data_IF_319749339821
#
_entry.id   IF_319749339821
#
_cell.length_a   1.000
_cell.length_b   1.000
_cell.length_c   1.000
_cell.angle_alpha   90.00
_cell.angle_beta   90.00
_cell.angle_gamma   90.00
#
_symmetry.space_group_name_H-M   'P 1'
#
loop_
_entity.id
_entity.type
_entity.pdbx_description
1 polymer ?
#
# COMPACT_ATOMS: atom_id res chain seq x y z
N UNK A 1 -65.63 50.25 -0.12
CA UNK A 1 -66.31 50.75 0.41
C UNK A 1 -66.61 49.95 2.02
N UNK A 2 -66.19 49.99 2.78
CA UNK A 2 -66.66 49.01 4.44
C UNK A 2 -66.43 47.83 4.09
N UNK A 3 -65.44 46.62 5.13
CA UNK A 3 -65.19 46.57 6.66
C UNK A 3 -66.01 45.50 6.82
N UNK A 4 -65.72 44.66 6.91
CA UNK A 4 -64.70 43.86 8.25
C UNK A 4 -65.94 42.76 9.41
N UNK A 5 -65.45 41.94 9.59
CA UNK A 5 -65.72 41.38 10.60
C UNK A 5 -65.21 40.04 11.38
N UNK A 6 -63.99 40.10 12.12
CA UNK A 6 -63.52 39.00 12.83
C UNK A 6 -64.55 38.06 13.79
N UNK A 7 -63.90 37.20 13.65
CA UNK A 7 -64.21 36.21 14.89
C UNK A 7 -62.87 35.45 15.66
N UNK A 8 -62.70 36.09 16.39
CA UNK A 8 -61.18 34.74 17.04
C UNK A 8 -61.65 33.19 18.07
N UNK A 9 -61.60 32.61 17.78
CA UNK A 9 -61.53 31.54 19.56
C UNK A 9 -60.51 30.63 19.36
N UNK A 10 -60.20 30.21 20.59
CA UNK A 10 -59.22 29.88 20.79
C UNK A 10 -59.12 29.05 21.60
N UNK A 11 -57.73 28.23 22.01
CA UNK A 11 -57.41 27.04 22.99
C UNK A 11 -57.89 25.61 23.24
N UNK A 12 -57.34 24.57 22.47
CA UNK A 12 -56.73 23.88 23.86
C UNK A 12 -55.94 22.82 23.85
N UNK A 13 -54.69 22.74 24.52
CA UNK A 13 -53.92 21.80 24.24
C UNK A 13 -53.78 20.47 25.41
N UNK A 14 -53.22 19.88 24.99
CA UNK A 14 -53.09 18.54 26.15
C UNK A 14 -52.20 17.50 25.46
N UNK A 15 -50.92 17.78 26.47
CA UNK A 15 -50.60 16.48 26.47
C UNK A 15 -50.82 15.53 27.07
N UNK A 16 -50.43 14.35 26.00
CA UNK A 16 -50.10 12.94 26.72
C UNK A 16 -48.76 12.11 26.11
N UNK A 17 -48.33 12.18 27.60
CA UNK A 17 -46.81 11.39 27.29
C UNK A 17 -47.89 9.71 27.94
N UNK A 18 -47.63 8.82 27.27
CA UNK A 18 -47.39 7.46 27.22
C UNK A 18 -46.68 6.19 27.07
N UNK A 19 -45.33 6.15 27.22
CA UNK A 19 -44.65 5.26 26.64
C UNK A 19 -45.34 3.69 27.21
N UNK A 20 -45.58 2.96 25.95
CA UNK A 20 -45.26 1.45 26.41
C UNK A 20 -45.26 0.63 24.70
N UNK A 21 -43.94 -0.01 24.42
CA UNK A 21 -43.41 -0.79 24.27
C UNK A 21 -44.21 -1.63 23.02
N UNK A 22 -43.01 -1.44 21.64
CA UNK A 22 -42.99 -2.68 20.54
C UNK A 22 -41.93 -2.89 20.18
N UNK A 23 -41.39 -4.38 20.88
CA UNK A 23 -39.84 -5.07 20.27
C UNK A 23 -40.91 -5.67 18.80
N UNK A 24 -39.75 -6.12 17.88
CA UNK A 24 -38.66 -5.74 17.32
C UNK A 24 -38.30 -6.36 15.85
N UNK A 25 -36.89 -5.99 15.16
CA UNK A 25 -36.56 -6.43 14.23
C UNK A 25 -35.89 -6.24 13.05
N UNK A 26 -35.04 -5.80 12.63
CA UNK A 26 -33.61 -6.10 11.78
C UNK A 26 -34.29 -5.13 10.09
N UNK A 27 -32.86 -3.99 10.29
CA UNK A 27 -31.89 -4.13 10.16
C UNK A 27 -31.09 -3.12 10.34
N UNK A 28 -29.97 -2.61 11.06
CA UNK A 28 -29.12 -1.76 11.25
C UNK A 28 -28.20 -1.44 9.87
N UNK A 29 -28.67 -0.74 8.91
CA UNK A 29 -27.53 -0.32 7.79
C UNK A 29 -26.14 0.03 8.43
N UNK A 30 -25.00 -0.85 8.39
CA UNK A 30 -23.66 -0.19 9.11
C UNK A 30 -23.46 0.58 8.04
N UNK A 31 -23.17 1.78 8.74
CA UNK A 31 -22.03 2.90 8.48
C UNK A 31 -20.40 2.25 7.72
N UNK A 32 -20.48 2.64 6.50
CA UNK A 32 -19.46 1.78 5.78
C UNK A 32 -18.10 2.82 6.73
N UNK A 33 -17.73 2.52 7.76
CA UNK A 33 -16.43 2.77 8.14
C UNK A 33 -15.38 2.65 7.36
N UNK A 34 -14.11 3.59 7.16
CA UNK A 34 -13.39 3.60 6.22
C UNK A 34 -12.64 3.30 6.95
N UNK A 35 -12.27 1.91 7.68
CA UNK A 35 -11.12 0.93 8.13
C UNK A 35 -10.90 0.43 6.89
N UNK A 36 -9.67 0.87 6.10
CA UNK A 36 -8.49 0.50 5.87
C UNK A 36 -7.87 -0.57 6.16
N UNK A 37 -8.63 -1.81 5.86
CA UNK A 37 -8.45 -3.04 6.35
C UNK A 37 -7.24 -3.43 6.21
N UNK A 38 -6.38 -3.26 6.76
CA UNK A 38 -4.60 -3.91 6.58
C UNK A 38 -4.52 -5.36 6.68
N UNK A 39 -3.71 -5.65 5.36
CA UNK A 39 -4.04 -7.12 5.16
C UNK A 39 -2.65 -7.52 6.06
N UNK A 40 -2.76 -9.11 6.71
CA UNK A 40 -2.01 -9.61 7.41
C UNK A 40 -0.62 -10.36 7.15
N UNK A 41 -0.47 -10.53 6.19
CA UNK A 41 0.73 -11.09 5.34
C UNK A 41 1.10 -10.25 4.09
N UNK A 42 2.39 -10.78 3.86
CA UNK A 42 2.83 -10.30 2.65
C UNK A 42 3.10 -11.24 1.56
N UNK A 43 3.51 -11.21 0.39
CA UNK A 43 3.88 -12.05 -0.66
C UNK A 43 3.92 -11.97 -1.85
N UNK A 44 3.93 -12.55 -2.64
CA UNK A 44 4.54 -12.23 -4.51
C UNK A 44 3.45 -13.29 -5.04
N UNK A 45 2.84 -12.43 -6.18
CA UNK A 45 1.93 -13.17 -7.25
C UNK A 45 2.92 -14.33 -7.96
N UNK A 46 2.50 -15.29 -8.39
CA UNK A 46 3.61 -16.41 -8.47
C UNK A 46 2.86 -17.13 -9.77
N UNK A 47 3.51 -17.31 -11.14
CA UNK A 47 2.19 -18.64 -11.90
C UNK A 47 1.87 -20.15 -11.81
N UNK A 48 1.11 -20.50 -12.11
CA UNK A 48 1.39 -22.05 -11.93
C UNK A 48 1.44 -22.64 -13.12
N UNK A 49 2.63 -22.46 -14.19
CA UNK A 49 2.56 -22.94 -15.70
C UNK A 49 2.09 -24.12 -15.63
N UNK A 50 2.13 -25.14 -14.51
CA UNK A 50 1.76 -26.66 -14.72
C UNK A 50 0.45 -26.72 -14.14
N UNK A 51 -0.42 -25.52 -13.80
CA UNK A 51 -1.55 -26.22 -13.44
C UNK A 51 -3.09 -25.45 -14.28
N UNK A 52 -2.46 -24.87 -15.36
CA UNK A 52 -3.49 -24.20 -16.23
C UNK A 52 -3.05 -22.50 -15.68
N UNK A 53 -3.70 -21.46 -17.17
CA UNK A 53 -3.42 -20.16 -16.32
C UNK A 53 -3.81 -19.46 -14.85
N UNK A 54 -3.63 -20.24 -13.57
CA UNK A 54 -4.01 -19.67 -12.34
C UNK A 54 -2.84 -18.80 -12.02
N UNK A 55 -2.72 -18.15 -10.87
CA UNK A 55 -2.05 -17.37 -10.30
C UNK A 55 -1.82 -17.53 -8.96
N UNK A 56 -0.87 -17.89 -8.29
CA UNK A 56 -0.95 -17.96 -6.85
C UNK A 56 -0.19 -17.13 -6.12
N UNK A 57 -0.04 -17.07 -4.80
CA UNK A 57 0.30 -16.53 -3.84
C UNK A 57 1.86 -16.83 -3.29
N UNK A 58 3.18 -16.32 -2.88
CA UNK A 58 3.90 -17.23 -2.02
C UNK A 58 4.23 -16.16 -1.27
N UNK A 59 4.43 -16.36 -0.18
CA UNK A 59 4.94 -15.53 1.07
C UNK A 59 6.38 -15.93 1.23
N UNK A 60 7.01 -14.79 2.30
CA UNK A 60 8.35 -14.79 2.45
C UNK A 60 8.83 -15.96 3.04
N UNK A 61 8.33 -16.92 3.53
CA UNK A 61 8.67 -18.07 4.28
C UNK A 61 8.66 -19.39 3.11
N UNK A 62 8.47 -19.10 1.87
CA UNK A 62 7.95 -20.09 0.76
C UNK A 62 6.46 -20.76 1.39
N UNK A 63 5.38 -20.69 1.96
CA UNK A 63 4.99 -20.52 1.77
C UNK A 63 3.71 -20.81 0.27
N UNK A 64 3.17 -21.54 -0.15
CA UNK A 64 2.34 -21.17 -1.11
C UNK A 64 1.01 -21.30 -1.25
N UNK A 65 0.25 -20.39 -1.26
CA UNK A 65 -1.06 -20.39 -1.29
C UNK A 65 -2.14 -20.42 -2.49
N UNK A 66 -2.53 -21.36 -2.90
CA UNK A 66 -4.04 -21.40 -3.79
C UNK A 66 -5.15 -20.61 -3.38
N UNK A 67 -5.11 -19.86 -3.99
CA UNK A 67 -6.37 -18.85 -4.04
C UNK A 67 -7.60 -19.56 -4.70
N UNK A 68 -8.38 -20.37 -3.97
CA UNK A 68 -9.90 -21.18 -4.27
C UNK A 68 -11.19 -20.44 -4.30
N UNK A 69 -11.63 -19.00 -3.82
CA UNK A 69 -12.05 -17.83 -4.28
C UNK A 69 -10.95 -16.38 -4.29
N UNK A 70 -11.36 -15.76 -4.80
CA UNK A 70 -11.46 -14.39 -4.23
C UNK A 70 -12.13 -13.88 -4.16
N UNK A 71 -12.53 -13.77 -2.57
CA UNK A 71 -13.78 -12.30 -2.00
C UNK A 71 -13.58 -11.06 -2.43
N UNK A 72 -12.61 -10.25 -2.77
CA UNK A 72 -11.77 -9.25 -2.75
C UNK A 72 -12.19 -8.80 -4.03
N UNK A 73 -12.49 -9.13 -4.64
CA UNK A 73 -12.76 -9.39 -6.43
C UNK A 73 -11.79 -8.57 -7.16
N UNK A 74 -10.72 -8.51 -6.39
CA UNK A 74 -9.53 -7.43 -7.06
C UNK A 74 -8.09 -8.07 -7.44
N UNK A 75 -8.12 -9.44 -6.90
CA UNK A 75 -6.93 -10.35 -7.55
C UNK A 75 -6.30 -10.16 -9.25
N UNK A 76 -7.37 -10.10 -10.09
CA UNK A 76 -7.00 -9.69 -11.38
C UNK A 76 -6.83 -8.74 -11.83
N UNK A 77 -6.30 -7.88 -10.87
CA UNK A 77 -5.52 -6.76 -10.94
C UNK A 77 -3.61 -6.77 -10.69
N UNK A 78 -3.44 -7.93 -10.11
CA UNK A 78 -1.80 -8.06 -10.11
C UNK A 78 -1.24 -8.99 -11.05
N UNK A 79 -0.40 -9.14 -11.17
CA UNK A 79 0.39 -9.90 -12.35
C UNK A 79 1.36 -10.95 -11.39
N UNK A 80 2.05 -11.82 -12.19
CA UNK A 80 3.36 -12.32 -11.65
C UNK A 80 4.64 -11.35 -11.49
N UNK A 81 5.24 -11.77 -9.71
CA UNK A 81 6.11 -10.69 -9.60
C UNK A 81 5.76 -9.32 -9.03
N UNK A 82 4.68 -9.17 -9.12
CA UNK A 82 4.23 -8.20 -7.57
C UNK A 82 4.06 -8.65 -6.81
N UNK A 83 4.34 -7.76 -5.80
CA UNK A 83 4.56 -8.02 -3.82
C UNK A 83 3.18 -7.14 -3.83
N UNK A 84 2.42 -7.75 -2.98
CA UNK A 84 1.59 -8.03 -2.57
C UNK A 84 0.79 -7.92 -0.39
N UNK A 85 0.36 -7.20 -0.17
CA UNK A 85 0.01 -7.48 1.15
C UNK A 85 -1.70 -8.34 0.95
N UNK A 86 -1.87 -9.59 1.86
CA UNK A 86 -3.03 -10.33 2.08
C UNK A 86 -3.83 -10.97 3.23
N UNK A 87 -4.82 -10.99 3.46
CA UNK A 87 -5.03 -11.84 4.17
C UNK A 87 -5.92 -13.29 3.53
N UNK A 88 -6.16 -13.88 4.29
CA UNK A 88 -7.27 -14.76 3.96
C UNK A 88 -7.97 -15.74 5.14
N UNK A 89 -9.25 -16.80 4.97
CA UNK A 89 -9.25 -17.48 5.84
C UNK A 89 -9.18 -18.89 4.78
N UNK A 90 -8.94 -20.02 5.93
CA UNK A 90 -8.29 -21.49 5.99
C UNK A 90 -9.68 -21.90 4.92
N UNK A 91 -9.79 -22.67 3.76
CA UNK A 91 -10.78 -23.37 2.80
C UNK A 91 -11.21 -24.66 3.57
N UNK A 92 -11.96 -24.67 5.03
CA UNK A 92 -12.16 -25.79 5.67
C UNK A 92 -12.84 -26.90 4.69
N UNK A 93 -13.26 -26.57 3.78
CA UNK A 93 -14.58 -27.90 3.00
C UNK A 93 -13.50 -27.66 1.14
N UNK A 94 -12.67 -27.20 1.04
CA UNK A 94 -11.71 -27.43 -0.29
C UNK A 94 -11.45 -28.94 -0.62
N UNK A 95 -12.41 -29.52 -1.86
CA UNK A 95 -11.27 -30.68 -1.41
C UNK A 95 -10.45 -30.70 -2.01
N UNK A 96 -9.18 -31.87 -1.42
CA UNK A 96 -7.77 -31.94 -1.27
C UNK A 96 -7.63 -32.99 -2.55
N UNK A 97 -8.12 -32.22 -3.17
CA UNK A 97 -7.37 -33.37 -4.97
C UNK A 97 -6.18 -32.85 -5.52
N UNK A 98 -4.95 -32.32 -5.39
CA UNK A 98 -4.04 -31.93 -5.78
C UNK A 98 -3.16 -33.43 -5.69
N UNK A 99 -3.86 -34.15 -6.01
CA UNK A 99 -2.99 -36.06 -6.30
C UNK A 99 -2.42 -35.81 -7.58
N UNK A 100 -1.20 -35.59 -7.24
CA UNK A 100 -0.05 -36.09 -8.28
C UNK A 100 -0.11 -35.80 -9.91
N UNK A 101 0.22 -35.52 -10.56
CA UNK A 101 0.35 -35.62 -11.80
C UNK A 101 2.33 -34.68 -11.80
N UNK A 102 2.79 -35.56 -10.50
CA UNK A 102 4.68 -35.22 -10.76
C UNK A 102 5.16 -34.52 -10.75
N UNK A 103 4.79 -33.41 -10.85
CA UNK A 103 5.49 -31.89 -10.87
C UNK A 103 4.70 -30.72 -9.55
N UNK A 104 5.85 -30.98 -8.77
CA UNK A 104 5.73 -30.07 -7.67
C UNK A 104 4.90 -30.33 -6.21
N UNK A 105 5.92 -31.24 -5.46
CA UNK A 105 5.90 -31.22 -3.75
C UNK A 105 5.57 -29.83 -3.14
N UNK A 106 5.01 -28.77 -3.61
CA UNK A 106 4.88 -28.24 -2.41
C UNK A 106 3.81 -27.64 -2.23
N UNK A 107 4.10 -28.23 -0.82
CA UNK A 107 2.20 -28.18 -0.39
C UNK A 107 1.72 -26.93 -0.63
N UNK A 108 0.63 -26.61 -1.19
CA UNK A 108 -0.42 -25.59 -1.51
C UNK A 108 -1.93 -25.61 -0.25
N UNK A 109 -1.56 -24.05 -0.04
CA UNK A 109 -2.55 -23.69 0.65
C UNK A 109 -3.80 -23.38 0.42
N UNK A 110 -5.28 -23.76 0.06
CA UNK A 110 -5.99 -23.60 -0.77
C UNK A 110 -6.45 -22.54 0.44
N UNK A 111 -7.31 -21.03 -0.15
CA UNK A 111 -7.52 -20.09 0.59
C UNK A 111 -8.55 -19.55 0.01
N UNK A 112 -9.27 -18.65 1.05
CA UNK A 112 -10.34 -18.08 0.29
C UNK A 112 -9.52 -16.56 0.42
N UNK A 113 -9.70 -16.11 -0.45
CA UNK A 113 -8.91 -14.22 -0.37
C UNK A 113 -9.75 -13.19 0.12
N UNK A 114 -9.25 -12.81 1.44
CA UNK A 114 -10.19 -12.00 2.17
C UNK A 114 -9.82 -10.72 2.21
N UNK A 115 -8.34 -10.15 1.75
CA UNK A 115 -7.80 -9.18 1.82
C UNK A 115 -6.50 -8.95 0.59
N UNK A 116 -6.70 -8.29 -0.23
CA UNK A 116 -5.54 -7.63 -0.95
C UNK A 116 -5.20 -6.52 -1.60
N UNK A 117 -4.36 -5.96 -0.96
CA UNK A 117 -3.71 -4.96 -1.50
C UNK A 117 -2.54 -4.89 -2.05
N UNK A 118 -1.83 -3.53 -2.88
CA UNK A 118 -0.31 -3.45 -3.03
C UNK A 118 0.36 -3.17 -1.25
N UNK A 119 1.12 -4.04 -1.17
CA UNK A 119 1.91 -4.00 0.49
C UNK A 119 2.10 -2.04 0.23
N UNK A 120 1.13 -1.52 0.55
CA UNK A 120 1.48 -0.30 1.37
C UNK A 120 1.89 -0.65 2.63
N UNK A 121 3.65 0.31 2.58
CA UNK A 121 3.94 0.27 3.85
C UNK A 121 3.28 0.63 4.79
N UNK A 122 2.90 0.23 5.69
CA UNK A 122 1.92 0.40 7.15
C UNK A 122 3.51 1.15 7.89
N UNK A 123 3.02 2.45 8.16
CA UNK A 123 4.25 3.86 9.06
C UNK A 123 4.91 2.74 10.16
N UNK A 124 4.56 2.29 10.37
CA UNK A 124 5.69 1.29 11.32
C UNK A 124 6.63 0.74 10.82
N UNK A 125 6.75 0.16 9.66
CA UNK A 125 7.90 -0.40 9.15
C UNK A 125 8.81 0.52 8.48
N UNK A 126 8.09 1.12 8.05
CA UNK A 126 8.92 2.63 7.14
C UNK A 126 10.44 2.90 7.37
N UNK A 127 11.24 3.01 6.93
CA UNK A 127 12.73 3.25 7.54
C UNK A 127 12.54 5.05 6.91
N UNK A 128 13.17 5.58 8.55
CA UNK A 128 12.83 7.14 8.02
C UNK A 128 14.09 7.76 7.10
N UNK A 129 13.35 9.23 6.41
CA UNK A 129 14.08 9.52 5.36
C UNK A 129 15.22 10.43 6.34
N UNK A 130 16.83 10.44 6.15
CA UNK A 130 17.82 11.24 6.06
C UNK A 130 17.89 12.68 5.66
N UNK A 131 17.11 13.60 6.17
CA UNK A 131 17.59 15.15 5.49
C UNK A 131 18.94 14.83 5.70
N UNK A 132 19.41 16.13 4.62
CA UNK A 132 20.77 16.05 4.44
C UNK A 132 20.72 17.66 3.97
N UNK A 133 22.02 18.61 3.97
CA UNK A 133 21.70 20.00 3.59
C UNK A 133 22.37 20.06 2.15
N UNK A 134 23.26 19.08 1.62
CA UNK A 134 23.86 19.07 0.82
C UNK A 134 23.96 17.21 0.07
N UNK A 135 23.55 16.93 -1.17
CA UNK A 135 23.43 15.55 -1.18
C UNK A 135 24.98 15.89 -1.72
N UNK A 136 25.79 14.86 -0.94
CA UNK A 136 27.23 14.63 -1.81
C UNK A 136 27.51 14.26 -3.14
N UNK A 137 28.38 15.16 -3.94
CA UNK A 137 28.34 14.86 -5.43
C UNK A 137 29.57 13.85 -5.79
N UNK A 138 30.13 13.48 -5.02
CA UNK A 138 31.37 12.47 -4.64
C UNK A 138 31.24 11.66 -3.55
N UNK A 139 31.61 10.39 -4.19
CA UNK A 139 32.66 9.54 -4.47
C UNK A 139 31.62 8.65 -5.07
N UNK A 140 31.36 7.79 -5.05
CA UNK A 140 30.46 6.59 -6.26
C UNK A 140 29.05 6.74 -6.82
N UNK A 141 29.50 7.08 -7.98
CA UNK A 141 28.16 7.07 -9.12
C UNK A 141 27.90 5.80 -9.09
N UNK A 142 28.67 4.93 -8.46
CA UNK A 142 28.52 3.04 -8.58
C UNK A 142 27.41 2.98 -7.79
N UNK A 143 27.59 3.54 -6.29
CA UNK A 143 26.16 2.82 -5.27
C UNK A 143 25.27 3.84 -5.34
N UNK A 144 24.96 4.54 -6.41
CA UNK A 144 23.42 4.70 -7.10
C UNK A 144 22.43 3.75 -7.36
N UNK A 145 21.11 3.33 -6.43
CA UNK A 145 20.50 2.52 -7.31
C UNK A 145 19.83 3.03 -8.36
N UNK A 146 19.06 2.20 -9.04
CA UNK A 146 18.46 2.85 -9.93
C UNK A 146 17.37 2.47 -9.84
N UNK A 147 16.56 3.73 -9.78
CA UNK A 147 15.20 3.43 -9.04
C UNK A 147 13.92 3.44 -10.11
N UNK A 148 13.43 2.06 -10.44
CA UNK A 148 12.53 1.47 -11.23
C UNK A 148 11.13 2.55 -11.51
N UNK A 149 10.67 2.17 -9.85
CA UNK A 149 9.25 2.43 -9.49
C UNK A 149 8.79 3.06 -8.33
N UNK A 150 8.21 4.25 -8.10
CA UNK A 150 7.87 5.14 -7.12
C UNK A 150 6.55 5.27 -6.55
N UNK A 151 5.93 4.83 -5.56
CA UNK A 151 4.78 4.37 -5.12
C UNK A 151 4.31 5.03 -3.78
N UNK A 152 3.43 6.15 -3.66
CA UNK A 152 3.05 6.92 -2.33
C UNK A 152 1.92 6.93 -2.36
N UNK A 153 1.51 5.94 -0.44
CA UNK A 153 0.79 5.80 0.11
C UNK A 153 0.71 6.82 1.67
N UNK A 154 0.16 7.94 1.49
CA UNK A 154 -0.43 8.56 2.93
C UNK A 154 1.09 9.45 3.01
N UNK A 155 1.99 8.48 4.73
CA UNK A 155 3.25 9.07 4.84
C UNK A 155 3.97 8.03 4.10
N UNK A 156 3.73 7.08 3.77
CA UNK A 156 4.69 6.23 3.40
C UNK A 156 5.15 6.33 1.67
N UNK A 157 6.33 5.82 1.27
CA UNK A 157 6.86 6.17 -0.06
C UNK A 157 7.84 4.59 -0.24
N UNK A 158 6.72 3.77 -1.16
CA UNK A 158 7.32 2.82 -1.70
C UNK A 158 8.50 3.02 -3.15
N UNK A 159 9.37 2.88 -2.96
CA UNK A 159 10.79 2.48 -4.20
C UNK A 159 10.89 1.76 -4.64
N UNK A 160 10.53 1.10 -5.96
CA UNK A 160 11.32 -0.34 -6.39
C UNK A 160 12.44 0.00 -7.01
N UNK A 161 13.75 -0.74 -6.41
CA UNK A 161 14.25 -0.53 -7.05
C UNK A 161 15.59 -1.70 -7.72
N UNK A 162 16.54 -1.16 -8.58
CA UNK A 162 17.20 -2.42 -9.10
C UNK A 162 18.42 -2.00 -8.93
N UNK A 163 19.40 -3.25 -9.03
CA UNK A 163 20.57 -3.16 -8.62
C UNK A 163 21.04 -4.53 -8.94
N UNK A 164 23.13 -4.06 -9.14
CA UNK A 164 23.66 -5.22 -9.87
C UNK A 164 24.49 -5.69 -7.91
N UNK A 165 24.73 -7.06 -7.73
CA UNK A 165 25.01 -7.47 -6.49
C UNK A 165 25.44 -9.16 -6.73
N UNK A 166 25.86 -9.29 -5.17
CA UNK A 166 26.24 -10.57 -4.83
C UNK A 166 25.17 -10.97 -3.24
N UNK A 167 24.55 -9.51 -3.21
CA UNK A 167 23.75 -10.14 -2.00
C UNK A 167 22.74 -9.07 -2.10
N UNK A 168 20.99 -9.74 -1.79
CA UNK A 168 19.92 -9.27 -2.42
C UNK A 168 19.19 -8.36 -1.13
N UNK A 169 20.28 -8.93 0.21
CA UNK A 169 19.50 -8.34 1.71
C UNK A 169 20.55 -6.98 1.48
N UNK A 170 20.41 -5.67 0.76
CA UNK A 170 20.96 -4.47 0.79
C UNK A 170 20.19 -4.06 2.39
N UNK A 171 19.93 -3.06 2.91
CA UNK A 171 19.45 -2.27 3.18
C UNK A 171 19.86 -0.28 2.97
N UNK A 172 19.28 0.11 1.96
CA UNK A 172 19.37 1.66 1.42
C UNK A 172 19.07 2.91 1.94
N UNK A 173 19.48 3.63 2.15
CA UNK A 173 18.65 4.81 2.69
C UNK A 173 18.58 5.82 1.86
N UNK A 174 17.17 6.11 2.14
CA UNK A 174 16.62 7.39 1.36
C UNK A 174 17.61 9.04 1.74
N UNK A 175 18.30 9.45 1.13
CA UNK A 175 18.77 10.73 1.25
C UNK A 175 17.88 11.99 0.97
N UNK A 176 18.06 12.70 1.28
CA UNK A 176 16.81 13.88 1.06
C UNK A 176 17.37 15.30 1.07
N UNK A 177 17.76 16.74 0.20
CA UNK A 177 17.73 17.64 0.36
C UNK A 177 17.18 18.61 -0.30
N UNK A 178 17.12 20.03 -0.05
CA UNK A 178 15.75 20.77 -0.35
C UNK A 178 16.79 21.67 -1.03
N UNK A 179 16.28 21.72 -2.71
CA UNK A 179 16.34 22.52 -3.65
C UNK A 179 16.28 24.38 -3.51
N UNK A 180 17.38 25.03 -2.93
CA UNK A 180 16.81 26.49 -2.40
C UNK A 180 17.14 27.68 -3.50
N UNK A 181 17.37 26.70 -4.39
CA UNK A 181 17.96 27.38 -6.11
C UNK A 181 16.12 27.33 -6.51
N UNK A 182 15.25 26.44 -6.19
CA UNK A 182 14.25 26.82 -7.03
C UNK A 182 13.10 27.58 -6.15
N UNK A 183 12.73 28.26 -6.95
CA UNK A 183 12.23 29.42 -6.69
C UNK A 183 10.60 29.14 -6.89
N UNK A 184 9.59 28.32 -5.81
CA UNK A 184 8.63 27.75 -6.20
C UNK A 184 7.68 28.13 -4.28
N UNK A 185 6.78 27.97 -4.49
CA UNK A 185 6.14 27.91 -3.33
C UNK A 185 5.72 26.66 -3.00
N UNK A 186 5.53 25.44 -3.80
CA UNK A 186 6.07 24.45 -3.24
C UNK A 186 7.30 24.05 -3.01
N UNK A 187 7.38 23.20 -1.88
CA UNK A 187 9.09 22.85 -1.78
C UNK A 187 9.94 21.44 -2.67
N UNK A 188 10.70 21.74 -3.03
CA UNK A 188 11.66 21.08 -4.23
C UNK A 188 12.53 19.77 -3.51
N UNK A 189 12.31 18.76 -3.11
CA UNK A 189 13.49 17.95 -2.48
C UNK A 189 14.35 17.21 -3.64
N UNK A 190 15.79 17.41 -3.48
CA UNK A 190 16.56 16.49 -4.48
C UNK A 190 17.15 15.03 -3.87
N UNK A 191 16.46 14.03 -3.77
CA UNK A 191 17.13 12.68 -3.73
C UNK A 191 17.63 11.63 -4.09
N UNK A 192 18.42 10.69 -2.87
CA UNK A 192 19.25 9.65 -4.02
C UNK A 192 19.12 8.53 -2.67
N UNK A 193 18.80 7.34 -3.05
CA UNK A 193 18.69 6.02 -2.75
C UNK A 193 20.25 5.44 -2.25
N UNK A 194 21.10 5.43 -1.64
CA UNK A 194 22.17 5.20 -1.55
C UNK A 194 22.31 3.67 -0.88
N UNK A 195 23.12 2.77 -0.77
CA UNK A 195 23.73 1.80 0.40
C UNK A 195 25.11 2.22 0.32
N UNK A 196 25.27 1.69 1.31
CA UNK A 196 27.00 1.58 1.75
C UNK A 196 27.80 0.32 1.49
N UNK A 197 26.85 -0.57 0.92
CA UNK A 197 27.27 -1.61 0.63
C UNK A 197 28.28 -2.05 -0.95
N UNK A 198 29.36 -1.69 -0.87
CA UNK A 198 29.88 -2.26 -2.69
C UNK A 198 29.80 -3.74 -2.99
N UNK A 199 29.09 -4.00 -3.94
CA UNK A 199 28.92 -5.48 -4.40
C UNK A 199 29.59 -5.19 -5.54
N UNK A 200 30.46 -6.19 -5.71
CA UNK A 200 31.34 -6.42 -7.32
C UNK A 200 30.58 -7.94 -8.28
N UNK A 201 29.42 -8.55 -7.85
CA UNK A 201 28.97 -9.14 -8.70
C UNK A 201 27.62 -8.85 -9.61
N UNK A 202 27.61 -9.52 -10.74
CA UNK A 202 26.55 -9.36 -11.70
C UNK A 202 25.25 -9.96 -11.64
N UNK A 203 24.63 -9.96 -10.93
CA UNK A 203 23.46 -10.69 -10.77
C UNK A 203 22.57 -9.64 -10.50
N UNK A 204 21.59 -9.46 -11.02
CA UNK A 204 20.57 -8.70 -11.34
C UNK A 204 19.33 -8.85 -10.37
N UNK A 205 19.37 -7.93 -9.13
CA UNK A 205 17.98 -7.91 -8.24
C UNK A 205 17.10 -6.75 -8.34
N UNK A 206 16.22 -6.94 -7.95
CA UNK A 206 15.02 -5.55 -7.86
C UNK A 206 14.08 -6.05 -6.47
N UNK A 207 14.08 -4.76 -5.84
CA UNK A 207 13.24 -4.85 -4.04
C UNK A 207 12.52 -3.54 -4.23
N UNK A 208 11.57 -3.56 -3.03
CA UNK A 208 10.36 -2.74 -2.55
C UNK A 208 11.38 -2.25 -1.60
N UNK A 209 11.04 -1.10 -1.18
CA UNK A 209 11.71 -0.68 0.18
C UNK A 209 10.89 0.74 0.40
N UNK A 210 10.47 0.85 1.98
CA UNK A 210 9.81 2.00 2.30
C UNK A 210 10.25 3.05 3.13
N UNK A 211 10.06 4.19 3.17
CA UNK A 211 10.77 4.98 3.50
C UNK A 211 9.41 6.24 4.01
N UNK A 212 9.37 6.40 5.53
CA UNK A 212 8.67 7.64 6.52
C UNK A 212 8.78 8.51 6.08
N UNK A 213 7.75 9.71 5.24
CA UNK A 213 7.71 10.81 4.82
C UNK A 213 7.57 11.91 5.85
N UNK A 214 6.87 11.49 7.24
CA UNK A 214 6.18 12.02 8.17
C UNK A 214 7.37 13.14 8.26
N UNK A 215 8.40 13.10 7.98
CA UNK A 215 9.30 14.42 8.92
C UNK A 215 9.46 15.47 7.82
N UNK A 216 8.81 15.48 6.22
CA UNK A 216 8.74 16.36 5.44
C UNK A 216 7.36 16.83 5.67
N UNK A 217 6.53 15.78 5.84
CA UNK A 217 4.98 16.05 5.74
C UNK A 217 3.93 16.82 6.64
N UNK A 218 5.34 16.68 7.92
CA UNK A 218 4.71 17.56 8.99
C UNK A 218 5.51 19.08 8.88
N UNK A 219 6.26 19.15 7.96
CA UNK A 219 6.83 20.96 7.67
C UNK A 219 6.19 21.38 6.46
N UNK A 220 5.42 20.30 6.01
CA UNK A 220 4.88 20.94 4.28
C UNK A 220 3.62 20.16 3.68
N UNK A 221 2.72 20.82 3.77
CA UNK A 221 1.32 19.68 2.89
C UNK A 221 1.23 19.02 1.75
N UNK A 222 2.53 19.84 1.17
CA UNK A 222 2.42 19.66 -0.64
C UNK A 222 4.17 19.82 -0.76
N UNK A 223 4.80 18.52 -1.65
CA UNK A 223 6.60 18.72 -2.08
C UNK A 223 6.64 18.05 -3.53
N UNK A 224 7.56 18.83 -4.04
CA UNK A 224 7.98 17.92 -4.96
C UNK A 224 8.86 17.04 -4.50
N UNK A 225 9.51 15.83 -5.03
CA UNK A 225 10.98 15.30 -4.79
C UNK A 225 11.20 14.92 -6.20
N UNK A 226 12.57 15.09 -6.65
CA UNK A 226 13.45 14.61 -7.69
C UNK A 226 14.38 13.35 -7.33
N UNK A 227 14.42 12.51 -8.18
CA UNK A 227 15.11 11.23 -7.71
C UNK A 227 16.08 11.07 -8.60
N UNK A 228 17.21 11.02 -8.83
CA UNK A 228 18.33 10.78 -9.64
C UNK A 228 18.21 9.26 -10.04
N UNK A 229 18.19 8.52 -11.16
CA UNK A 229 18.21 7.61 -11.08
C UNK A 229 19.33 7.48 -13.18
N UNK A 230 19.52 6.26 -13.14
CA UNK A 230 20.30 6.01 -14.80
C UNK A 230 19.46 6.28 -15.90
N UNK A 231 18.30 6.30 -15.92
CA UNK A 231 17.25 7.00 -17.23
C UNK A 231 17.30 8.68 -16.96
N UNK A 232 17.55 8.99 -16.23
CA UNK A 232 17.35 10.51 -15.95
C UNK A 232 16.99 10.71 -14.25
N UNK A 233 15.57 12.05 -14.64
CA UNK A 233 15.56 12.32 -12.93
C UNK A 233 14.26 12.21 -13.24
N UNK A 234 13.17 11.23 -12.33
CA UNK A 234 11.90 11.46 -11.96
C UNK A 234 11.37 11.72 -10.90
N UNK A 235 10.39 12.68 -11.42
CA UNK A 235 9.92 13.65 -10.02
C UNK A 235 8.17 13.25 -9.68
N UNK A 236 8.00 13.33 -8.61
CA UNK A 236 6.87 12.83 -7.99
C UNK A 236 6.42 14.15 -6.88
N UNK A 237 5.10 14.28 -7.34
CA UNK A 237 4.36 15.36 -5.97
C UNK A 237 3.98 14.34 -4.92
N UNK A 238 4.40 15.04 -3.68
CA UNK A 238 3.78 14.46 -2.45
C UNK A 238 2.56 15.19 -2.14
N UNK A 239 1.65 14.66 -1.94
CA UNK A 239 0.51 15.84 -1.48
C UNK A 239 0.20 14.77 0.13
N UNK A 240 -0.07 15.19 1.37
CA UNK A 240 -0.49 14.44 2.28
C UNK A 240 -2.47 15.02 1.75
#
# INVERSE_FOLDING_TARGET
MKQTKNIILAFILLFSIGSFVGCSNSDDIPEQDDKTTECDLRGTIVGLDCVGQSLGIMDSKGHFYFIETDRTGDFSKYKEGDSICFSYVDCDDCIRTFNTQNIINTPALPIDLTCINDCGCTNNDCKGVTEVRQLQKDSLRDNLMNVIDIKQNGNSLTIKIAFSGCDDKIDPSLFVAQDLKVMSPTPWYNCEVKTNRIQLCQAYFTREICFDLTPLTRKYSDFNMNFHTQSGIKTIHIKR
#
